data_IF_762637172499
#
_entry.id   IF_762637172499
#
_cell.length_a   1.000
_cell.length_b   1.000
_cell.length_c   1.000
_cell.angle_alpha   90.00
_cell.angle_beta   90.00
_cell.angle_gamma   90.00
#
_symmetry.space_group_name_H-M   'P 1'
#
loop_
_entity.id
_entity.type
_entity.pdbx_description
1 polymer ?
#
# COMPACT_ATOMS: atom_id res chain seq x y z
N UNK A 1 2.79 -8.04 2.63
CA UNK A 1 4.11 -7.84 3.66
C UNK A 1 3.76 -5.94 3.67
N UNK A 2 4.42 -5.25 4.71
CA UNK A 2 3.95 -3.72 4.85
C UNK A 2 5.51 -3.57 5.35
N UNK A 3 6.01 -2.43 4.55
CA UNK A 3 7.55 -1.78 4.49
C UNK A 3 7.15 -0.67 5.04
N UNK A 4 7.50 -0.26 6.30
CA UNK A 4 7.79 1.17 7.18
C UNK A 4 8.81 1.85 6.60
N UNK A 5 7.93 2.98 5.80
CA UNK A 5 9.06 3.94 5.55
C UNK A 5 10.15 4.82 6.43
N UNK A 6 9.90 4.76 7.32
CA UNK A 6 10.66 5.42 8.64
C UNK A 6 11.58 4.40 9.06
N UNK A 7 11.28 2.79 8.74
CA UNK A 7 12.44 2.24 9.24
C UNK A 7 13.83 2.10 7.84
N UNK A 8 13.51 2.85 6.57
CA UNK A 8 14.61 2.51 5.42
C UNK A 8 15.43 4.00 5.99
N UNK A 9 16.85 3.54 6.45
CA UNK A 9 17.60 4.62 6.00
C UNK A 9 18.10 5.59 4.74
N UNK A 10 17.49 7.03 4.68
CA UNK A 10 17.57 7.84 3.77
C UNK A 10 19.32 7.84 3.59
N UNK A 11 19.80 7.77 1.94
CA UNK A 11 21.18 7.72 1.95
C UNK A 11 21.28 8.87 0.81
N UNK A 12 22.06 9.42 0.72
CA UNK A 12 22.40 10.38 -0.79
C UNK A 12 20.81 10.94 -1.00
N UNK A 13 19.63 11.45 -0.50
CA UNK A 13 18.80 11.87 -0.49
C UNK A 13 17.43 11.02 -1.09
N UNK A 14 17.85 9.16 -0.78
CA UNK A 14 17.08 8.34 -1.55
C UNK A 14 16.58 7.19 -0.59
N UNK A 15 15.54 6.37 -0.99
CA UNK A 15 15.54 5.58 0.37
C UNK A 15 14.93 4.32 -0.82
N UNK A 16 15.74 3.25 -0.54
CA UNK A 16 15.49 1.91 -1.30
C UNK A 16 14.92 1.33 -0.18
N UNK A 17 13.46 0.19 -1.15
CA UNK A 17 13.12 -0.51 -0.51
C UNK A 17 13.37 -1.84 -1.01
N UNK A 18 13.44 -2.85 0.23
CA UNK A 18 13.58 -4.85 -0.20
C UNK A 18 12.18 -5.09 -0.48
N UNK A 19 12.15 -5.24 -1.75
CA UNK A 19 10.87 -5.60 -1.70
C UNK A 19 10.85 -7.63 -2.24
N UNK A 20 12.27 -8.09 -1.71
CA UNK A 20 12.28 -9.32 -2.17
C UNK A 20 11.88 -9.85 -3.39
N UNK A 21 11.25 -11.21 -3.99
CA UNK A 21 10.92 -11.49 -4.71
C UNK A 21 9.83 -10.69 -5.64
N UNK A 22 9.14 -9.88 -5.01
CA UNK A 22 7.72 -9.61 -5.57
C UNK A 22 8.45 -8.51 -6.82
N UNK A 23 8.73 -9.26 -8.30
CA UNK A 23 8.82 -8.78 -9.30
C UNK A 23 8.14 -8.85 -10.12
N UNK A 24 7.27 -7.97 -10.63
CA UNK A 24 6.30 -7.77 -11.63
C UNK A 24 6.05 -6.94 -12.63
N UNK A 25 5.77 -6.90 -14.20
CA UNK A 25 5.65 -5.91 -14.78
C UNK A 25 4.91 -5.47 -14.69
N UNK A 26 5.05 -3.68 -14.58
CA UNK A 26 3.81 -2.76 -14.30
C UNK A 26 2.47 -2.47 -15.23
N UNK A 27 1.19 -3.49 -15.38
CA UNK A 27 0.23 -3.26 -16.61
C UNK A 27 -0.62 -2.16 -16.02
N UNK A 28 -0.41 -2.04 -14.32
CA UNK A 28 -1.28 -1.30 -13.29
C UNK A 28 -1.18 0.04 -12.78
N UNK A 29 -1.44 1.19 -13.01
CA UNK A 29 -0.85 2.46 -11.94
C UNK A 29 -2.27 3.05 -11.82
N UNK A 30 -2.54 3.64 -10.82
CA UNK A 30 -3.82 4.13 -10.20
C UNK A 30 -3.41 5.26 -8.85
N UNK A 31 -3.60 6.53 -9.07
CA UNK A 31 -3.35 7.69 -7.94
C UNK A 31 -5.16 7.44 -7.48
N UNK A 32 -4.84 6.76 -5.77
CA UNK A 32 -6.52 7.07 -5.42
C UNK A 32 -6.37 7.88 -4.13
N UNK A 33 -7.70 8.30 -4.34
CA UNK A 33 -7.95 9.14 -2.54
C UNK A 33 -9.09 8.28 -1.98
N UNK A 34 -8.95 8.03 -0.70
CA UNK A 34 -9.73 7.49 -0.04
C UNK A 34 -9.88 7.96 0.87
N UNK A 35 -11.34 7.85 1.32
CA UNK A 35 -11.94 8.74 2.95
C UNK A 35 -13.16 7.67 3.29
N UNK A 36 -14.21 8.23 4.25
CA UNK A 36 -15.04 7.53 4.86
C UNK A 36 -15.99 7.57 4.11
N UNK A 37 -16.40 8.72 2.84
CA UNK A 37 -17.26 8.85 2.19
C UNK A 37 -16.88 8.02 0.56
N UNK A 38 -15.23 8.01 0.42
CA UNK A 38 -15.26 7.51 -1.25
C UNK A 38 -14.09 6.35 -0.66
N UNK A 39 -14.85 5.10 0.06
CA UNK A 39 -13.75 3.77 0.64
C UNK A 39 -13.28 2.81 -0.60
N UNK A 40 -12.25 2.57 0.03
CA UNK A 40 -11.54 1.37 -1.17
C UNK A 40 -12.07 0.33 -0.22
N UNK A 41 -13.10 -0.76 -1.48
CA UNK A 41 -13.61 -2.00 -0.69
C UNK A 41 -12.54 -3.05 -0.54
N UNK A 42 -13.34 -4.23 0.54
CA UNK A 42 -12.04 -4.98 0.13
C UNK A 42 -12.03 -5.87 -0.68
N UNK A 43 -11.27 -6.69 -1.33
CA UNK A 43 -11.00 -7.02 -2.12
C UNK A 43 -9.77 -8.05 -2.43
N UNK A 44 -10.43 -9.20 -3.48
CA UNK A 44 -9.36 -10.53 -3.49
C UNK A 44 -9.08 -10.64 -5.33
N UNK A 45 -7.79 -10.56 -5.51
CA UNK A 45 -7.81 -11.25 -7.14
C UNK A 45 -6.46 -11.30 -7.30
N UNK A 46 -6.25 -12.35 -8.52
CA UNK A 46 -5.50 -13.02 -8.45
C UNK A 46 -3.61 -12.60 -8.83
N UNK A 47 -3.68 -10.87 -8.76
CA UNK A 47 -2.38 -10.02 -9.47
C UNK A 47 -1.97 -9.42 -8.13
N UNK A 48 -0.64 -9.36 -8.59
CA UNK A 48 0.10 -8.86 -7.15
C UNK A 48 -0.34 -7.28 -7.48
N UNK A 49 0.17 -6.68 -6.16
CA UNK A 49 -0.52 -5.42 -6.44
C UNK A 49 0.77 -4.80 -5.11
N UNK A 50 1.31 -3.36 -5.50
CA UNK A 50 1.66 -2.46 -4.63
C UNK A 50 1.02 -1.09 -4.16
N UNK A 51 0.98 -0.96 -2.80
CA UNK A 51 0.32 0.05 -2.45
C UNK A 51 1.90 1.34 -1.69
N UNK A 52 1.35 2.57 -2.47
CA UNK A 52 2.57 3.24 -1.85
C UNK A 52 1.23 4.81 -1.09
N UNK A 53 1.87 4.52 -0.21
CA UNK A 53 1.35 6.06 0.63
C UNK A 53 1.98 6.94 0.92
N UNK A 54 1.31 8.08 -0.14
CA UNK A 54 2.09 9.45 -0.42
C UNK A 54 1.32 10.57 0.73
N UNK A 55 0.02 10.64 1.31
CA UNK A 55 -0.38 11.44 2.58
C UNK A 55 -1.83 11.46 2.84
N UNK A 56 -1.38 11.46 4.27
CA UNK A 56 -2.62 10.96 5.36
C UNK A 56 -2.16 9.65 5.72
N UNK A 57 -3.03 9.02 6.61
CA UNK A 57 -2.88 7.62 7.30
C UNK A 57 -4.04 6.71 6.64
N UNK A 58 -3.91 6.03 7.29
CA UNK A 58 -5.17 4.75 7.00
C UNK A 58 -4.77 2.98 8.18
N UNK A 59 -5.65 2.26 7.52
CA UNK A 59 -5.58 0.73 8.05
C UNK A 59 -5.66 0.06 7.23
N UNK A 60 -4.62 -0.41 6.85
CA UNK A 60 -4.73 -1.87 6.20
C UNK A 60 -4.95 -2.95 6.36
N UNK A 61 -5.40 -3.98 6.36
CA UNK A 61 -5.93 -5.54 6.47
C UNK A 61 -5.67 -6.23 5.46
N UNK A 62 -4.94 -7.00 6.09
CA UNK A 62 -4.30 -8.13 5.08
C UNK A 62 -4.31 -9.57 5.30
N UNK A 63 -5.71 -10.18 5.14
CA UNK A 63 -5.87 -11.50 5.42
C UNK A 63 -6.50 -11.77 6.87
N UNK A 64 -6.85 -10.57 7.26
CA UNK A 64 -7.67 -9.80 8.64
C UNK A 64 -6.83 -9.69 9.57
N UNK A 65 -5.46 -9.52 9.39
CA UNK A 65 -4.18 -8.48 10.17
C UNK A 65 -4.35 -7.43 9.58
N UNK A 66 -4.65 -6.25 10.73
CA UNK A 66 -4.76 -4.67 10.74
C UNK A 66 -3.45 -4.02 10.94
N UNK A 67 -3.06 -3.22 10.12
CA UNK A 67 -1.57 -2.08 10.27
C UNK A 67 -2.00 -0.87 10.00
N UNK A 68 -1.34 -0.15 10.72
CA UNK A 68 -1.40 1.58 10.35
C UNK A 68 -1.05 1.91 9.85
N UNK A 69 -0.55 2.53 8.62
CA UNK A 69 0.29 3.02 7.84
C UNK A 69 -0.05 4.76 7.52
N UNK A 70 1.20 5.03 7.05
CA UNK A 70 1.42 6.31 6.38
C UNK A 70 2.37 6.79 5.47
N UNK A 71 2.49 8.03 5.17
CA UNK A 71 3.02 8.64 4.33
C UNK A 71 4.54 7.14 4.52
N UNK A 72 5.26 7.52 3.12
CA UNK A 72 6.54 6.31 2.50
C UNK A 72 6.13 4.90 3.04
N UNK A 73 4.98 4.81 3.55
CA UNK A 73 4.85 3.33 3.53
C UNK A 73 4.59 2.64 2.54
N UNK A 74 5.26 1.81 2.39
CA UNK A 74 4.68 0.32 1.13
C UNK A 74 4.28 -0.69 1.45
N UNK A 75 2.83 -0.88 0.48
CA UNK A 75 2.15 -2.50 0.91
C UNK A 75 2.73 -3.07 -0.34
N UNK A 76 2.72 -4.65 -0.12
CA UNK A 76 2.71 -5.77 -1.01
C UNK A 76 1.47 -6.22 -0.59
N UNK A 77 0.58 -6.49 -1.76
CA UNK A 77 -0.39 -7.23 -2.07
C UNK A 77 -0.01 -8.99 -2.87
N UNK A 78 -0.21 -9.88 -2.15
CA UNK A 78 0.46 -10.71 -2.76
C UNK A 78 -1.35 -11.48 -3.47
N UNK A 79 -0.79 -12.48 -4.56
CA UNK A 79 -1.84 -12.88 -5.37
C UNK A 79 -2.47 -13.56 -4.14
N UNK A 80 -4.11 -13.56 -4.22
CA UNK A 80 -5.54 -14.16 -4.10
C UNK A 80 -5.38 -13.64 -2.43
N UNK A 81 -4.74 -12.96 -1.79
CA UNK A 81 -5.31 -12.38 -0.72
C UNK A 81 -6.18 -11.54 -0.05
N UNK A 82 -6.93 -11.56 0.45
CA UNK A 82 -8.03 -10.45 1.16
C UNK A 82 -7.23 -9.57 1.63
N UNK A 83 -7.30 -8.09 1.25
CA UNK A 83 -7.18 -7.62 1.60
C UNK A 83 -7.94 -6.06 1.29
N UNK A 84 -8.08 -5.11 2.37
CA UNK A 84 -8.60 -3.76 2.57
C UNK A 84 -7.87 -2.33 2.88
N UNK A 85 -8.30 -1.20 2.61
CA UNK A 85 -7.90 -0.12 3.05
C UNK A 85 -8.81 1.33 3.25
N UNK A 86 -8.62 1.42 4.82
CA UNK A 86 -9.89 2.38 5.73
C UNK A 86 -9.31 3.45 5.56
N UNK A 87 -9.90 4.49 5.97
CA UNK A 87 -9.46 6.08 6.52
C UNK A 87 -10.19 6.84 7.09
N UNK A 88 -9.84 6.80 8.42
CA UNK A 88 -10.84 7.45 9.05
C UNK A 88 -10.89 9.14 8.77
N UNK A 89 -10.06 9.72 7.96
CA UNK A 89 -10.67 11.32 7.52
C UNK A 89 -10.47 11.14 6.06
N UNK A 90 -8.55 11.20 5.73
CA UNK A 90 -8.20 10.73 4.30
C UNK A 90 -6.89 10.23 3.88
N UNK A 91 -6.77 9.62 2.73
CA UNK A 91 -5.42 8.79 2.87
C UNK A 91 -5.08 9.22 0.59
N UNK A 92 -4.13 9.80 0.58
CA UNK A 92 -3.84 9.51 -0.96
C UNK A 92 -2.42 8.44 -1.51
N UNK A 93 -2.86 7.62 -2.16
CA UNK A 93 -1.97 6.33 -2.12
C UNK A 93 -1.67 6.50 -4.02
N UNK A 94 -0.71 5.70 -3.98
CA UNK A 94 -0.45 5.03 -5.60
C UNK A 94 -0.88 3.07 -5.15
N UNK A 95 -1.28 2.64 -6.31
CA UNK A 95 -1.80 1.70 -6.34
C UNK A 95 -0.92 0.72 -8.22
N UNK A 96 -0.43 -0.08 -7.79
CA UNK A 96 0.91 -0.21 -9.07
C UNK A 96 0.90 -1.61 -8.89
N UNK A 97 0.69 -2.14 -10.28
CA UNK A 97 1.67 -3.52 -10.12
C UNK A 97 1.10 -4.38 -11.53
#
# INVERSE_FOLDING_TARGET
MIIKGSAIPEVNFRKGYEIGDAQEQIDHFAMRITTPVNPFEPEKHGEQRFWYILEGEATVTIDGECTAVGPSDLILIAPWTDHSLRADNWVRWICFG
#
